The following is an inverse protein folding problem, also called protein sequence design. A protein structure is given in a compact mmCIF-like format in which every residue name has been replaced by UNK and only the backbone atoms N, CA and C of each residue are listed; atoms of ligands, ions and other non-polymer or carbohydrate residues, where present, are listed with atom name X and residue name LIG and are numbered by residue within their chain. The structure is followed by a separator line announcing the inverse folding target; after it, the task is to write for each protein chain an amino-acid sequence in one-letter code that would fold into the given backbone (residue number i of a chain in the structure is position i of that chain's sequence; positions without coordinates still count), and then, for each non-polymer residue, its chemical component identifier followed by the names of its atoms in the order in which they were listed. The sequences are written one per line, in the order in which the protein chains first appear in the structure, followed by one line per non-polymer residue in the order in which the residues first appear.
data_IF_946761426294
#
_entry.id   IF_946761426294
#
_cell.length_a   1.000
_cell.length_b   1.000
_cell.length_c   1.000
_cell.angle_alpha   90.00
_cell.angle_beta   90.00
_cell.angle_gamma   90.00
#
_symmetry.space_group_name_H-M   'P 1'
#
loop_
_entity.id
_entity.type
_entity.pdbx_description
1 polymer ?
#
# COMPACT_ATOMS: atom_id res chain seq x y z
N UNK A 1 9.72 -1.32 -18.10
CA UNK A 1 9.84 -1.89 -17.17
C UNK A 1 10.86 -2.12 -16.25
N UNK A 2 11.12 -2.58 -14.98
CA UNK A 2 12.30 -1.85 -14.15
C UNK A 2 13.70 -2.73 -14.42
N UNK A 3 14.85 -1.60 -13.82
CA UNK A 3 15.99 -2.19 -13.69
C UNK A 3 16.42 -3.18 -12.13
N UNK A 4 15.83 -4.21 -12.38
CA UNK A 4 15.86 -5.53 -11.23
C UNK A 4 16.99 -5.05 -9.97
N UNK A 5 18.77 -4.63 -10.41
CA UNK A 5 19.29 -4.85 -10.20
C UNK A 5 19.79 -3.58 -9.60
N UNK A 6 18.81 -2.44 -9.90
CA UNK A 6 19.54 -1.11 -9.42
C UNK A 6 18.19 -1.38 -8.07
N UNK A 7 17.06 -1.72 -8.25
CA UNK A 7 15.99 -1.84 -7.02
C UNK A 7 16.81 -3.22 -6.32
N UNK A 8 17.16 -3.99 -6.49
CA UNK A 8 17.82 -4.93 -5.41
C UNK A 8 18.89 -4.32 -4.36
N UNK A 9 19.49 -3.18 -4.95
CA UNK A 9 20.69 -2.49 -4.79
C UNK A 9 19.85 -1.39 -2.94
N UNK A 10 19.14 -0.51 -3.68
CA UNK A 10 17.78 -0.06 -3.22
C UNK A 10 17.15 -0.63 -1.96
N UNK A 11 16.48 -1.66 -2.07
CA UNK A 11 16.26 -2.79 -1.12
C UNK A 11 17.37 -3.16 0.09
N UNK A 12 18.52 -3.51 -0.32
CA UNK A 12 19.28 -3.93 0.78
C UNK A 12 20.26 -2.81 0.91
N UNK A 13 19.74 -1.45 1.25
CA UNK A 13 20.34 -0.30 1.63
C UNK A 13 20.31 -0.52 3.27
N UNK A 14 21.43 -0.03 3.95
CA UNK A 14 21.24 0.79 5.66
C UNK A 14 20.18 0.86 5.74
N UNK A 15 19.83 2.04 5.15
CA UNK A 15 18.85 3.30 5.41
C UNK A 15 17.28 2.02 5.24
N UNK A 16 16.89 1.60 4.51
CA UNK A 16 15.76 0.49 4.09
C UNK A 16 15.89 -0.87 5.26
N UNK A 17 16.83 -1.17 5.15
CA UNK A 17 17.16 -2.16 6.30
C UNK A 17 16.87 -1.93 8.05
N UNK A 18 17.12 -0.42 8.47
CA UNK A 18 16.75 0.49 9.49
C UNK A 18 14.99 0.63 9.56
N UNK A 19 14.45 0.88 8.23
CA UNK A 19 13.39 1.35 8.29
C UNK A 19 12.38 0.42 8.52
N UNK A 20 12.88 -1.01 7.73
CA UNK A 20 12.40 -2.27 8.21
C UNK A 20 12.39 -2.57 9.76
N UNK A 21 13.06 -2.60 10.36
CA UNK A 21 13.35 -2.98 11.83
C UNK A 21 12.18 -2.01 12.85
N UNK A 22 12.32 -0.48 11.84
CA UNK A 22 10.78 0.15 13.25
C UNK A 22 9.68 0.11 12.86
N UNK A 23 9.69 -0.44 11.65
CA UNK A 23 8.01 -0.53 10.79
C UNK A 23 7.51 -2.64 11.68
N UNK A 24 8.55 -3.82 11.49
CA UNK A 24 8.32 -4.37 12.06
C UNK A 24 7.76 -4.70 13.97
N UNK A 25 8.21 -3.58 14.48
CA UNK A 25 8.35 -3.29 15.59
C UNK A 25 6.72 -2.24 15.58
N UNK A 26 6.64 -1.72 14.93
CA UNK A 26 5.05 -0.83 14.48
C UNK A 26 3.98 -1.48 14.19
N UNK A 27 4.27 -2.56 13.58
CA UNK A 27 3.11 -3.67 12.88
C UNK A 27 3.19 -5.11 13.55
N UNK A 28 4.12 -4.85 14.70
CA UNK A 28 4.14 -6.09 15.23
C UNK A 28 3.24 -7.01 15.74
N UNK A 29 2.98 -8.40 14.96
CA UNK A 29 1.61 -9.20 15.31
C UNK A 29 0.68 -8.93 14.22
N UNK A 30 0.65 -7.88 13.55
CA UNK A 30 -0.54 -7.57 12.16
C UNK A 30 0.24 -8.12 10.99
N UNK A 31 -0.61 -8.33 10.39
CA UNK A 31 -0.24 -8.54 8.73
C UNK A 31 -0.58 -7.78 7.79
N UNK A 32 0.54 -7.01 7.02
CA UNK A 32 0.84 -5.96 6.34
C UNK A 32 0.06 -6.35 4.71
N UNK A 33 -1.00 -4.97 4.64
CA UNK A 33 -1.10 -4.95 3.57
C UNK A 33 -1.17 -3.87 2.79
N UNK A 34 -0.42 -3.60 1.39
CA UNK A 34 0.34 -2.63 1.22
C UNK A 34 -0.21 -1.91 -0.01
N UNK A 35 -1.04 -0.35 -0.12
CA UNK A 35 -1.05 0.20 -1.29
C UNK A 35 0.17 1.24 -1.43
N UNK A 36 0.53 1.26 -2.92
CA UNK A 36 1.33 2.44 -3.35
C UNK A 36 1.13 2.54 -4.44
N UNK A 37 0.61 4.23 -4.71
CA UNK A 37 -0.17 4.80 -6.00
C UNK A 37 -0.26 6.43 -5.93
N UNK A 38 0.46 6.86 -6.85
CA UNK A 38 0.04 7.97 -7.84
C UNK A 38 -1.44 8.89 -6.82
N UNK A 39 -1.59 10.20 -6.34
CA UNK A 39 -3.11 10.43 -6.30
C UNK A 39 -3.45 11.06 -7.51
N UNK A 40 -4.23 10.20 -8.49
CA UNK A 40 -4.82 10.39 -9.70
C UNK A 40 -6.11 9.52 -9.62
N UNK A 41 -7.18 9.93 -9.93
CA UNK A 41 -8.47 9.31 -10.25
C UNK A 41 -8.86 7.91 -10.54
N UNK A 42 -7.30 7.50 -11.99
CA UNK A 42 -7.81 6.64 -12.85
C UNK A 42 -7.07 5.51 -11.62
N UNK A 43 -6.36 5.52 -10.48
CA UNK A 43 -5.80 4.58 -9.66
C UNK A 43 -6.73 4.30 -8.66
N UNK A 44 -7.67 4.73 -8.43
CA UNK A 44 -9.01 3.76 -7.90
C UNK A 44 -8.87 3.72 -6.44
N UNK A 45 -8.23 4.77 -5.85
CA UNK A 45 -7.95 4.95 -4.50
C UNK A 45 -9.35 4.86 -3.46
N UNK A 46 -10.46 5.58 -3.84
CA UNK A 46 -11.76 5.70 -3.46
C UNK A 46 -11.90 4.35 -3.48
N UNK A 47 -12.36 3.23 -4.51
CA UNK A 47 -12.95 1.92 -4.43
C UNK A 47 -11.76 0.99 -3.54
N UNK A 48 -10.51 1.62 -3.47
CA UNK A 48 -9.95 0.22 -3.32
C UNK A 48 -10.08 0.75 -1.85
N UNK A 49 -10.61 1.66 -1.14
CA UNK A 49 -11.00 2.30 0.68
C UNK A 49 -11.96 1.68 1.08
N UNK A 50 -12.82 1.53 -0.16
CA UNK A 50 -14.32 1.07 0.44
C UNK A 50 -14.46 -0.40 0.14
N UNK A 51 -13.13 -0.81 -0.95
CA UNK A 51 -13.24 -2.55 -0.86
C UNK A 51 -12.26 -3.32 0.46
N UNK A 52 -11.49 -2.22 1.17
CA UNK A 52 -10.79 -2.97 2.36
C UNK A 52 -11.84 -2.12 3.38
N UNK A 53 -12.66 -1.33 3.54
CA UNK A 53 -14.11 -1.11 4.63
C UNK A 53 -14.91 -2.58 4.47
N UNK A 54 -15.34 -2.65 3.13
CA UNK A 54 -15.62 -3.69 3.20
C UNK A 54 -15.37 -5.57 3.98
N UNK A 55 -14.41 -5.53 3.14
CA UNK A 55 -13.55 -6.75 3.45
C UNK A 55 -13.55 -6.73 4.97
N UNK A 56 -12.76 -5.66 5.97
CA UNK A 56 -12.75 -5.72 7.47
C UNK A 56 -14.01 -5.65 8.26
N UNK A 57 -15.14 -5.09 7.76
CA UNK A 57 -16.44 -5.18 8.29
C UNK A 57 -16.79 -6.51 8.33
N UNK A 58 -17.07 -6.99 7.27
CA UNK A 58 -17.75 -8.70 6.95
C UNK A 58 -16.26 -9.55 7.52
N UNK A 59 -15.34 -9.04 7.96
CA UNK A 59 -14.58 -10.18 8.56
C UNK A 59 -13.80 -9.48 9.39
N UNK A 60 -14.63 -9.64 10.83
CA UNK A 60 -13.46 -9.04 11.73
C UNK A 60 -12.67 -9.72 12.62
N UNK A 61 -12.32 -10.86 12.04
CA UNK A 61 -11.12 -11.66 12.48
C UNK A 61 -9.61 -11.16 12.10
N UNK A 62 -10.03 -10.61 10.01
CA UNK A 62 -9.47 -9.58 9.56
C UNK A 62 -8.93 -8.52 10.22
N UNK A 63 -9.90 -7.57 10.43
CA UNK A 63 -9.55 -6.63 11.30
C UNK A 63 -9.02 -6.58 12.36
N UNK A 64 -8.90 -7.02 13.19
CA UNK A 64 -8.09 -7.66 14.26
C UNK A 64 -6.76 -8.19 14.09
N UNK A 65 -5.72 -8.32 12.87
CA UNK A 65 -5.20 -9.24 12.99
C UNK A 65 -3.88 -8.28 11.65
N UNK A 66 -4.98 -6.90 10.56
CA UNK A 66 -4.81 -6.88 9.40
C UNK A 66 -4.30 -5.48 9.57
N UNK A 67 -3.25 -4.97 9.03
CA UNK A 67 -3.20 -3.47 8.89
C UNK A 67 -3.22 -3.08 7.32
N UNK A 68 -3.85 -2.59 6.76
CA UNK A 68 -3.89 -1.93 5.34
C UNK A 68 -3.12 -0.52 5.69
N UNK A 69 -1.76 -0.49 4.82
CA UNK A 69 -0.67 0.73 4.74
C UNK A 69 -0.83 1.37 2.77
N UNK A 70 -1.47 2.35 2.68
CA UNK A 70 -1.72 3.47 1.76
C UNK A 70 -0.77 4.89 1.99
N UNK A 71 -0.02 3.99 0.77
CA UNK A 71 1.38 5.59 0.61
C UNK A 71 0.41 6.54 -0.38
N UNK A 72 0.45 7.58 -0.61
CA UNK A 72 -0.38 8.42 -1.84
C UNK A 72 0.86 9.24 -2.20
N UNK A 73 1.52 8.62 -3.41
CA UNK A 73 2.51 9.59 -4.04
C UNK A 73 2.35 10.71 -4.61
N UNK A 74 2.55 12.22 -4.95
CA UNK A 74 2.46 12.96 -5.69
C UNK A 74 2.45 12.93 -6.97
N UNK A 75 1.07 13.25 -7.55
CA UNK A 75 0.91 13.30 -9.28
C UNK A 75 1.57 15.01 -9.79
N UNK A 76 2.26 14.20 -10.99
CA UNK A 76 2.53 15.51 -12.06
C UNK A 76 1.96 15.97 -13.02
N UNK A 77 0.72 14.98 -13.38
CA UNK A 77 0.40 15.06 -14.70
C UNK A 77 -1.47 15.33 -14.56
N UNK A 78 -1.47 15.18 -13.06
CA UNK A 78 -3.32 15.92 -12.68
C UNK A 78 -3.25 16.86 -12.29
N UNK A 79 -4.40 17.39 -12.88
CA UNK A 79 -4.65 19.01 -12.13
C UNK A 79 -4.91 19.35 -10.60
N UNK A 80 -4.04 20.48 -10.08
CA UNK A 80 -3.94 20.45 -8.36
C UNK A 80 -5.20 20.61 -8.24
N UNK A 81 -6.48 21.15 -8.66
CA UNK A 81 -7.30 20.99 -8.18
C UNK A 81 -8.00 19.81 -7.64
N UNK A 82 -7.96 19.12 -8.39
CA UNK A 82 -8.75 17.54 -9.01
C UNK A 82 -7.77 16.64 -7.95
N UNK A 83 -6.47 17.32 -7.63
CA UNK A 83 -5.53 16.23 -6.33
C UNK A 83 -5.60 16.70 -5.30
N UNK A 84 -6.20 17.93 -4.87
CA UNK A 84 -6.58 18.49 -3.76
C UNK A 84 -8.09 17.92 -3.34
N UNK A 85 -8.64 18.02 -4.45
CA UNK A 85 -10.24 17.29 -3.91
C UNK A 85 -10.18 15.65 -3.58
N UNK A 86 -9.38 14.91 -4.72
CA UNK A 86 -9.51 13.36 -4.09
C UNK A 86 -8.78 13.31 -2.26
N UNK A 87 -7.55 14.03 -2.60
CA UNK A 87 -6.60 13.88 -1.46
C UNK A 87 -7.95 14.21 0.33
N UNK A 88 -8.43 15.27 -0.09
CA UNK A 88 -9.58 15.38 0.95
C UNK A 88 -10.50 14.43 0.99
N UNK A 89 -11.35 13.75 -0.36
CA UNK A 89 -11.98 12.80 0.16
C UNK A 89 -11.58 11.50 0.59
N UNK A 90 -10.23 10.74 -0.18
CA UNK A 90 -9.33 9.91 0.68
C UNK A 90 -9.19 10.56 2.35
N UNK A 91 -8.80 11.59 3.13
CA UNK A 91 -8.50 11.59 4.22
C UNK A 91 -10.37 11.57 4.83
N UNK A 92 -11.01 11.87 4.66
CA UNK A 92 -12.43 11.75 5.40
C UNK A 92 -12.72 10.53 5.07
N UNK A 93 -12.81 9.81 3.78
CA UNK A 93 -13.09 8.52 3.26
C UNK A 93 -12.14 6.86 5.14
N UNK A 94 -10.79 7.61 5.18
CA UNK A 94 -10.32 6.93 6.08
C UNK A 94 -10.42 7.57 7.27
N UNK A 95 -10.61 8.08 8.02
CA UNK A 95 -11.17 8.71 9.08
C UNK A 95 -12.61 8.02 9.33
N UNK A 96 -13.50 8.14 8.45
CA UNK A 96 -14.95 7.47 8.58
C UNK A 96 -14.39 6.08 8.60
N UNK A 97 -13.78 5.79 8.01
CA UNK A 97 -13.44 3.73 7.62
C UNK A 97 -13.18 3.47 9.17
N UNK A 98 -11.62 3.60 9.51
CA UNK A 98 -11.31 3.63 10.98
C UNK A 98 -12.16 3.69 12.39
N UNK A 99 -13.17 4.67 11.71
CA UNK A 99 -14.08 5.03 13.16
C UNK A 99 -15.07 4.03 13.30
N UNK A 100 -15.58 3.83 12.40
CA UNK A 100 -16.67 2.59 12.17
C UNK A 100 -15.94 1.02 12.15
N UNK A 101 -14.77 0.83 12.14
CA UNK A 101 -13.45 -0.48 12.18
C UNK A 101 -13.74 -0.86 13.75
N UNK A 102 -13.12 0.36 14.33
CA UNK A 102 -12.79 0.60 15.59
C UNK A 102 -13.76 0.24 16.45
N UNK A 103 -15.01 0.62 16.22
CA UNK A 103 -16.66 1.05 16.52
C UNK A 103 -16.73 -0.40 17.16
N UNK A 104 -16.30 -1.36 15.77
CA UNK A 104 -17.05 -2.90 15.82
C UNK A 104 -15.60 -4.17 16.69
N UNK A 105 -14.65 -3.34 16.65
CA UNK A 105 -13.18 -4.31 17.23
C UNK A 105 -12.61 -3.80 18.22
N UNK A 106 -12.63 -5.05 19.28
CA UNK A 106 -12.39 -4.77 21.05
C UNK A 106 -10.99 -4.82 21.17
N UNK A 107 -10.15 -5.50 20.53
CA UNK A 107 -9.01 -5.79 20.69
C UNK A 107 -7.93 -5.35 19.09
N UNK A 108 -7.28 -4.24 19.24
CA UNK A 108 -6.20 -3.93 18.25
C UNK A 108 -4.92 -3.46 18.71
N UNK A 109 -3.96 -4.07 18.29
CA UNK A 109 -2.58 -4.00 19.28
C UNK A 109 -1.79 -2.89 17.99
N UNK A 110 -2.36 -2.17 16.95
CA UNK A 110 -2.16 -1.41 16.44
C UNK A 110 -2.74 0.06 16.05
N UNK A 111 -2.19 0.77 16.12
CA UNK A 111 -3.64 2.68 16.00
C UNK A 111 -4.32 2.56 15.22
N UNK A 112 -4.28 2.51 13.88
CA UNK A 112 -5.44 2.17 13.45
C UNK A 112 -5.27 0.75 11.95
N UNK A 113 -6.78 0.54 11.67
CA UNK A 113 -6.77 -0.50 10.30
C UNK A 113 -5.95 -0.12 9.14
N UNK A 114 -6.26 0.96 8.95
CA UNK A 114 -6.23 1.90 7.54
C UNK A 114 -5.32 2.92 7.87
N UNK A 115 -4.05 3.30 7.49
CA UNK A 115 -2.79 3.76 7.78
C UNK A 115 -2.91 4.52 6.19
N UNK A 116 -3.45 6.08 6.31
CA UNK A 116 -2.75 6.72 4.84
C UNK A 116 -1.73 7.71 4.82
N UNK A 117 -0.74 7.25 4.25
CA UNK A 117 0.50 7.91 4.50
C UNK A 117 0.12 9.06 3.17
N UNK A 118 -0.19 9.93 3.24
CA UNK A 118 -0.08 11.50 2.44
C UNK A 118 1.33 12.17 2.63
N UNK A 119 1.91 12.78 1.69
CA UNK A 119 2.99 13.86 1.87
C UNK A 119 4.51 12.87 1.24
N UNK A 120 5.67 13.39 0.85
CA UNK A 120 6.64 12.91 0.36
C UNK A 120 7.23 11.55 1.31
N UNK A 121 7.30 10.79 0.46
CA UNK A 121 8.01 9.54 0.99
C UNK A 121 8.93 9.24 0.71
N UNK A 122 10.25 9.15 1.58
CA UNK A 122 11.83 8.97 1.06
C UNK A 122 11.29 7.56 0.37
N UNK A 123 11.97 7.11 -0.69
CA UNK A 123 12.38 6.05 -1.33
C UNK A 123 12.56 4.80 -0.48
N UNK A 124 13.79 5.15 0.36
CA UNK A 124 13.92 4.03 1.37
C UNK A 124 12.55 3.74 2.39
N UNK A 125 11.75 4.57 2.58
CA UNK A 125 10.66 4.11 3.14
C UNK A 125 9.38 3.38 2.36
N UNK A 126 9.44 3.37 1.07
CA UNK A 126 9.01 3.01 0.10
C UNK A 126 9.28 1.63 -0.12
N UNK A 127 10.58 1.70 -0.18
CA UNK A 127 11.51 0.08 -0.24
C UNK A 127 11.55 -0.89 1.30
N UNK A 128 10.74 0.33 2.06
CA UNK A 128 10.92 -0.35 3.65
C UNK A 128 9.83 -1.30 3.56
N UNK A 129 8.73 -0.30 2.93
CA UNK A 129 7.73 -1.27 2.77
C UNK A 129 6.81 -2.23 2.29
N UNK A 130 7.79 -1.91 0.83
CA UNK A 130 7.40 -3.34 -0.25
C UNK A 130 8.31 -4.45 0.56
N UNK A 131 9.58 -4.41 1.16
CA UNK A 131 9.94 -5.40 1.67
C UNK A 131 9.73 -5.63 2.89
N UNK A 132 8.98 -5.43 3.90
CA UNK A 132 8.09 -5.94 4.76
C UNK A 132 6.69 -6.73 4.58
N UNK A 133 5.41 -5.89 3.66
CA UNK A 133 4.54 -6.04 3.21
C UNK A 133 4.47 -7.86 3.15
N UNK A 134 3.22 -8.37 3.37
CA UNK A 134 2.52 -9.36 3.28
C UNK A 134 2.35 -9.65 2.17
N UNK A 135 1.49 -8.80 1.38
CA UNK A 135 0.23 -8.39 0.31
C UNK A 135 0.71 -7.14 -0.20
N UNK A 136 1.07 -7.00 -1.27
CA UNK A 136 0.91 -6.34 -2.24
C UNK A 136 -0.78 -5.68 -2.67
N UNK A 137 -1.46 -4.49 -3.18
CA UNK A 137 -2.56 -4.29 -3.23
C UNK A 137 -2.64 -3.12 -4.25
N UNK A 138 -2.64 -3.60 -5.65
CA UNK A 138 -2.44 -2.77 -7.12
C UNK A 138 -3.96 -2.89 -7.92
N UNK A 139 -5.01 -1.91 -7.33
CA UNK A 139 -6.17 -2.27 -8.13
C UNK A 139 -6.28 -0.43 -8.98
N UNK A 140 -5.68 -0.34 -10.09
CA UNK A 140 -5.99 0.88 -10.81
C UNK A 140 -7.55 0.54 -11.72
N UNK A 141 -8.37 1.64 -11.94
CA UNK A 141 -9.21 1.30 -12.76
C UNK A 141 -8.79 1.14 -14.27
N UNK A 142 -7.42 2.28 -14.73
CA UNK A 142 -7.15 1.93 -15.55
C UNK A 142 -5.67 2.35 -15.80
N UNK A 143 -4.44 1.37 -16.23
CA UNK A 143 -2.81 1.56 -15.92
C UNK A 143 -2.22 1.43 -16.94
N UNK A 144 -1.14 2.38 -17.76
CA UNK A 144 -0.47 1.30 -18.98
C UNK A 144 0.38 0.45 -18.60
N UNK A 145 1.37 0.82 -17.46
CA UNK A 145 2.30 0.12 -16.97
C UNK A 145 2.78 0.05 -15.58
N UNK A 146 2.24 -0.37 -14.54
CA UNK A 146 2.91 -0.25 -13.05
C UNK A 146 3.84 -0.93 -12.94
N UNK A 147 4.93 -0.44 -12.57
CA UNK A 147 5.84 -0.99 -12.31
C UNK A 147 6.32 -1.76 -10.56
N UNK A 148 5.04 -1.29 -10.06
CA UNK A 148 5.28 -1.03 -8.64
C UNK A 148 5.32 -2.48 -8.13
N UNK A 149 4.50 -3.51 -8.74
CA UNK A 149 4.36 -4.98 -8.79
C UNK A 149 5.94 -5.76 -8.69
N UNK A 150 6.31 -5.23 -9.77
CA UNK A 150 7.97 -5.70 -10.05
C UNK A 150 8.73 -5.25 -8.91
N UNK A 151 8.74 -3.79 -8.65
CA UNK A 151 10.01 -3.28 -7.74
C UNK A 151 9.50 -4.37 -6.26
N UNK A 152 8.08 -4.80 -6.38
CA UNK A 152 7.60 -5.30 -5.12
C UNK A 152 8.37 -6.49 -5.08
N UNK A 153 8.49 -7.34 -5.68
CA UNK A 153 9.15 -8.81 -6.35
C UNK A 153 10.11 -8.84 -6.21
N UNK A 154 11.23 -8.25 -6.24
CA UNK A 154 12.21 -7.65 -6.26
C UNK A 154 12.57 -7.54 -4.83
N UNK A 155 12.31 -6.58 -4.28
CA UNK A 155 11.99 -6.46 -3.13
C UNK A 155 11.78 -7.70 -1.70
N UNK A 156 11.24 -8.24 -1.86
CA UNK A 156 10.79 -9.30 -1.19
C UNK A 156 11.93 -10.78 -1.45
N UNK A 157 11.98 -10.80 -2.92
CA UNK A 157 13.34 -11.37 -3.39
C UNK A 157 14.78 -11.58 -2.19
N UNK A 158 14.68 -10.08 -2.33
CA UNK A 158 16.05 -9.93 -1.98
C UNK A 158 16.45 -10.30 -0.39
N UNK A 159 15.02 -9.93 0.44
CA UNK A 159 14.86 -10.89 1.62
C UNK A 159 14.31 -12.01 1.99
N UNK A 160 14.42 -12.87 0.97
CA UNK A 160 14.35 -14.42 0.77
C UNK A 160 13.04 -14.90 1.14
N UNK A 161 12.08 -13.86 0.75
CA UNK A 161 10.48 -13.61 1.09
C UNK A 161 9.64 -13.73 -0.31
N UNK A 162 8.63 -14.64 -0.46
CA UNK A 162 7.50 -15.01 -1.16
C UNK A 162 7.01 -13.50 -1.09
N UNK A 163 6.73 -13.05 -2.46
CA UNK A 163 5.44 -11.88 -2.97
C UNK A 163 3.87 -12.09 -3.26
N UNK A 164 3.50 -11.87 -2.53
CA UNK A 164 2.08 -11.78 -2.75
C UNK A 164 1.44 -10.69 -3.44
N UNK A 165 0.76 -10.68 -4.71
CA UNK A 165 0.04 -9.39 -5.34
C UNK A 165 -1.23 -9.86 -5.83
N UNK A 166 -2.02 -9.15 -5.53
CA UNK A 166 -3.20 -8.59 -5.75
C UNK A 166 -3.67 -7.96 -6.88
N UNK A 167 -3.97 -7.75 -7.86
CA UNK A 167 -3.94 -7.71 -9.14
C UNK A 167 -4.75 -7.47 -10.05
N UNK A 168 -5.33 -5.69 -10.40
CA UNK A 168 -6.52 -5.70 -11.40
C UNK A 168 -6.49 -5.90 -12.40
N UNK A 169 -6.79 -6.87 -13.25
CA UNK A 169 -6.80 -6.92 -14.97
C UNK A 169 -6.76 -5.74 -15.48
N UNK A 170 -7.03 -5.06 -15.37
CA UNK A 170 -7.21 -3.39 -16.46
C UNK A 170 -5.87 -2.90 -15.73
N UNK A 171 -4.30 -3.10 -14.74
CA UNK A 171 -3.15 -3.28 -14.91
C UNK A 171 -2.59 -3.51 -16.00
N UNK A 172 -1.95 -2.90 -17.13
CA UNK A 172 -1.02 -3.43 -17.73
C UNK A 172 0.34 -4.78 -17.93
N UNK A 173 0.36 -4.86 -16.05
CA UNK A 173 1.55 -5.52 -16.11
C UNK A 173 0.59 -7.08 -15.66
N UNK A 174 -0.67 -6.90 -15.67
CA UNK A 174 -1.69 -8.35 -15.47
C UNK A 174 -1.19 -9.26 -16.15
N UNK A 175 -0.64 -8.83 -17.30
CA UNK A 175 -0.40 -9.90 -18.53
C UNK A 175 1.38 -10.48 -18.61
N UNK A 176 1.79 -9.82 -17.82
CA UNK A 176 3.27 -10.68 -17.26
C UNK A 176 3.05 -11.12 -16.22
N UNK A 177 2.49 -10.92 -15.03
CA UNK A 177 2.16 -11.29 -14.12
C UNK A 177 1.20 -12.36 -13.41
N UNK A 178 0.09 -12.54 -14.61
CA UNK A 178 -1.30 -12.97 -14.51
C UNK A 178 -0.63 -14.95 -15.70
#
# INVERSE_FOLDING_TARGET
GIDPDAVAEIAKGSEVARKIGKMKKQFAGAKVMLGVDQLDPTKGLVHKFLAIEELLSRHPELAEAVVFVQVGLPSSDSDRHEIQLLEAQINRLVTRVNSNLRAQSQKVDFEDPIQYISAPSSIESIFALLSLADVLVVTPIRDGMNTMPFEYVVSREVHGKIATVVLSEFAGCARSLG
#
